data_IF_333134998648
#
_entry.id   IF_333134998648
#
_cell.length_a   1.000
_cell.length_b   1.000
_cell.length_c   1.000
_cell.angle_alpha   90.00
_cell.angle_beta   90.00
_cell.angle_gamma   90.00
#
_symmetry.space_group_name_H-M   'P 1'
#
loop_
_entity.id
_entity.type
_entity.pdbx_description
1 polymer ?
#
# COMPACT_ATOMS: atom_id res chain seq x y z
N UNK A 1 28.46 -12.56 16.28
CA UNK A 1 27.54 -11.21 16.71
C UNK A 1 26.15 -11.32 17.02
N UNK A 2 26.43 -11.06 18.37
CA UNK A 2 24.52 -11.45 18.96
C UNK A 2 24.15 -10.37 18.24
N UNK A 3 22.84 -10.04 17.41
CA UNK A 3 22.47 -8.80 17.26
C UNK A 3 21.27 -8.87 18.62
N UNK A 4 21.62 -7.38 19.20
CA UNK A 4 20.86 -6.89 19.94
C UNK A 4 19.19 -6.81 19.37
N UNK A 5 18.51 -7.36 19.63
CA UNK A 5 17.22 -7.26 19.73
C UNK A 5 16.66 -5.60 19.32
N UNK A 6 16.48 -4.85 18.27
CA UNK A 6 16.25 -3.63 18.19
C UNK A 6 14.88 -3.27 18.02
N UNK A 7 14.25 -3.37 19.24
CA UNK A 7 12.83 -3.04 19.77
C UNK A 7 12.48 -1.55 18.89
N UNK A 8 12.94 -0.51 18.90
CA UNK A 8 13.05 0.68 18.02
C UNK A 8 12.46 0.77 16.55
N UNK A 9 13.43 -0.53 15.59
CA UNK A 9 13.24 -0.69 14.63
C UNK A 9 11.85 -1.61 14.20
N UNK A 10 11.37 -2.21 15.18
CA UNK A 10 10.34 -3.44 15.02
C UNK A 10 8.99 -2.20 15.07
N UNK A 11 9.36 -1.29 16.10
CA UNK A 11 8.10 -0.44 16.22
C UNK A 11 7.92 0.71 15.04
N UNK A 12 9.15 1.17 14.61
CA UNK A 12 9.13 2.02 13.62
C UNK A 12 8.21 1.48 12.44
N UNK A 13 8.88 0.47 11.96
CA UNK A 13 8.47 -0.62 10.90
C UNK A 13 7.18 -0.77 11.41
N UNK A 14 6.32 -0.78 12.31
CA UNK A 14 4.85 -1.55 13.01
C UNK A 14 4.10 -0.42 12.44
N UNK A 15 4.83 1.13 12.87
CA UNK A 15 4.30 2.85 12.31
C UNK A 15 4.05 2.75 11.04
N UNK A 16 5.39 2.68 10.24
CA UNK A 16 5.23 2.82 8.94
C UNK A 16 4.48 2.09 8.01
N UNK A 17 3.94 0.57 8.90
CA UNK A 17 3.02 -0.53 8.30
C UNK A 17 1.40 0.04 8.42
N UNK A 18 1.02 0.60 9.11
CA UNK A 18 0.18 1.29 9.51
C UNK A 18 -0.42 2.41 8.71
N UNK A 19 0.74 3.18 8.70
CA UNK A 19 0.59 4.42 7.70
C UNK A 19 0.73 4.06 6.34
N UNK A 20 1.25 2.92 5.94
CA UNK A 20 1.20 2.70 4.44
C UNK A 20 -0.09 1.53 4.68
N UNK A 21 -0.85 0.84 5.37
CA UNK A 21 -1.96 0.53 5.16
C UNK A 21 -3.05 1.33 5.15
N UNK A 22 -3.37 2.38 6.43
CA UNK A 22 -4.26 3.46 6.23
C UNK A 22 -4.36 4.39 4.75
N UNK A 23 -3.40 4.54 4.09
CA UNK A 23 -2.82 4.75 2.77
C UNK A 23 -3.50 4.15 2.05
N UNK A 24 -3.53 2.86 1.73
CA UNK A 24 -3.54 1.74 0.55
C UNK A 24 -5.22 2.13 1.23
N UNK A 25 -5.93 1.87 2.04
CA UNK A 25 -7.45 1.90 2.36
C UNK A 25 -8.32 2.77 1.81
N UNK A 26 -7.65 4.45 2.60
CA UNK A 26 -7.81 5.22 1.83
C UNK A 26 -8.02 5.72 0.10
N UNK A 27 -6.97 5.03 -0.70
CA UNK A 27 -6.93 5.14 -1.92
C UNK A 27 -7.66 4.08 -2.82
N UNK A 28 -7.87 3.11 -1.97
CA UNK A 28 -9.11 2.17 -2.46
C UNK A 28 -10.45 2.41 -2.55
N UNK A 29 -10.81 3.08 -1.35
CA UNK A 29 -11.94 3.58 -1.41
C UNK A 29 -12.37 4.73 -2.28
N UNK A 30 -11.42 6.04 -2.28
CA UNK A 30 -11.75 6.54 -2.74
C UNK A 30 -11.23 6.73 -4.84
N UNK A 31 -10.19 5.97 -5.01
CA UNK A 31 -9.81 5.81 -6.23
C UNK A 31 -10.62 5.31 -7.42
N UNK A 32 -12.02 4.32 -7.29
CA UNK A 32 -12.55 4.13 -7.93
C UNK A 32 -13.94 5.17 -8.43
N UNK A 33 -14.14 5.93 -7.22
CA UNK A 33 -14.80 6.89 -7.02
C UNK A 33 -14.61 7.76 -7.89
N UNK A 34 -13.26 8.59 -7.92
CA UNK A 34 -12.51 9.41 -9.10
C UNK A 34 -12.57 9.74 -10.02
N UNK A 35 -12.11 8.20 -10.69
CA UNK A 35 -12.25 7.57 -11.70
C UNK A 35 -13.13 7.29 -12.69
N UNK A 36 -14.20 7.14 -11.72
CA UNK A 36 -15.81 7.47 -12.54
C UNK A 36 -16.54 8.66 -12.86
N UNK A 37 -15.79 9.81 -11.91
CA UNK A 37 -15.52 11.30 -12.46
C UNK A 37 -14.62 11.78 -13.17
N UNK A 38 -13.45 11.23 -13.49
CA UNK A 38 -12.59 11.98 -14.39
C UNK A 38 -12.74 11.41 -15.28
N UNK A 39 -12.90 9.82 -15.34
CA UNK A 39 -12.66 9.29 -16.82
C UNK A 39 -13.91 9.56 -18.04
N UNK A 40 -13.37 9.45 -18.92
CA UNK A 40 -14.68 10.24 -20.31
C UNK A 40 -14.99 8.93 -20.66
N UNK A 41 -14.88 7.44 -20.24
CA UNK A 41 -15.75 6.54 -20.21
C UNK A 41 -16.47 5.50 -18.90
N UNK A 42 -17.28 5.15 -18.45
CA UNK A 42 -17.50 4.59 -17.44
C UNK A 42 -16.86 3.18 -16.85
N UNK A 43 -16.49 2.10 -18.10
CA UNK A 43 -15.21 1.41 -17.48
C UNK A 43 -14.08 1.24 -17.51
N UNK A 44 -13.72 3.00 -17.32
CA UNK A 44 -12.70 2.73 -17.35
C UNK A 44 -12.41 3.52 -15.76
N UNK A 45 -13.18 3.33 -14.71
CA UNK A 45 -13.68 4.09 -13.68
C UNK A 45 -12.35 3.14 -12.39
N UNK A 46 -12.02 2.14 -12.92
CA UNK A 46 -11.29 1.37 -11.87
C UNK A 46 -9.68 1.41 -12.61
N UNK A 47 -9.68 1.88 -13.91
CA UNK A 47 -8.48 1.81 -14.42
C UNK A 47 -6.81 2.51 -13.32
N UNK A 48 -7.63 3.26 -12.91
CA UNK A 48 -6.18 3.84 -12.23
C UNK A 48 -5.72 2.92 -10.65
N UNK A 49 -6.79 2.03 -10.20
CA UNK A 49 -6.95 1.32 -9.06
C UNK A 49 -5.26 -0.24 -9.90
N UNK A 50 -6.09 -0.49 -11.11
CA UNK A 50 -5.75 -1.80 -11.93
C UNK A 50 -4.11 -1.52 -12.03
N UNK A 51 -4.17 -0.05 -12.32
CA UNK A 51 -1.96 -0.02 -13.06
C UNK A 51 -1.75 0.54 -11.78
N UNK A 52 -2.17 0.69 -10.40
CA UNK A 52 -1.31 0.50 -9.05
C UNK A 52 -1.41 -0.98 -8.98
N UNK A 53 -2.45 -1.88 -8.44
CA UNK A 53 -1.81 -3.40 -8.64
C UNK A 53 -0.73 -4.20 -9.65
N UNK A 54 -0.99 -3.58 -10.33
CA UNK A 54 -0.20 -4.15 -12.11
C UNK A 54 1.59 -3.65 -11.75
N UNK A 55 1.31 -2.16 -11.47
CA UNK A 55 2.84 -1.81 -11.02
C UNK A 55 3.32 -2.05 -10.00
N UNK A 56 2.45 -2.31 -8.50
CA UNK A 56 2.84 -3.45 -7.79
C UNK A 56 3.54 -4.19 -7.41
N UNK A 57 2.59 -5.31 -8.45
CA UNK A 57 3.27 -6.48 -8.70
C UNK A 57 4.69 -6.68 -9.40
N UNK A 58 4.79 -5.55 -10.36
CA UNK A 58 6.21 -5.70 -11.28
C UNK A 58 7.32 -5.61 -10.71
N UNK A 59 6.84 -4.47 -9.58
CA UNK A 59 8.03 -3.84 -8.43
C UNK A 59 8.46 -4.60 -7.70
N UNK A 60 7.90 -5.49 -7.58
CA UNK A 60 8.10 -6.42 -5.92
C UNK A 60 9.14 -7.15 -5.74
N UNK A 61 9.48 -7.67 -7.48
CA UNK A 61 11.11 -8.67 -7.85
C UNK A 61 12.06 -7.55 -7.90
N UNK A 62 11.92 -6.27 -8.75
CA UNK A 62 13.27 -5.38 -8.72
C UNK A 62 13.03 -5.08 -7.46
N UNK A 63 12.07 -4.48 -6.48
CA UNK A 63 12.44 -3.83 -4.96
C UNK A 63 12.99 -4.79 -4.22
N UNK A 64 12.99 -6.27 -4.22
CA UNK A 64 13.88 -7.28 -3.66
C UNK A 64 15.26 -7.10 -3.82
N UNK A 65 15.68 -7.57 -4.53
CA UNK A 65 16.90 -6.93 -5.47
C UNK A 65 17.97 -5.95 -5.03
N UNK A 66 16.87 -4.63 -5.32
CA UNK A 66 17.62 -3.61 -4.64
C UNK A 66 17.94 -3.17 -3.44
N UNK A 67 16.94 -4.06 -2.90
CA UNK A 67 16.77 -4.40 -0.89
C UNK A 67 18.59 -4.87 -0.92
N UNK A 68 18.40 -5.87 -1.67
CA UNK A 68 19.77 -7.05 -1.22
C UNK A 68 20.93 -5.86 -1.73
N UNK A 69 21.34 -5.48 -2.52
CA UNK A 69 22.16 -4.33 -3.07
C UNK A 69 22.69 -3.33 -2.39
N UNK A 70 21.54 -2.50 -2.48
CA UNK A 70 21.39 -1.20 -1.26
C UNK A 70 21.05 -1.14 0.01
N UNK A 71 20.61 -2.22 0.32
CA UNK A 71 20.23 -2.23 2.18
C UNK A 71 18.70 -2.02 2.07
N UNK A 72 17.92 -2.44 2.67
CA UNK A 72 16.40 -2.10 3.10
C UNK A 72 15.79 -0.47 3.28
N UNK A 73 16.84 0.00 4.07
CA UNK A 73 16.25 1.90 4.22
C UNK A 73 16.33 2.47 3.15
N UNK A 74 17.52 2.85 1.84
CA UNK A 74 16.54 3.63 1.02
C UNK A 74 15.94 2.97 0.16
N UNK A 75 15.95 1.59 0.07
CA UNK A 75 14.48 1.59 -0.73
C UNK A 75 13.31 2.27 -0.55
N UNK A 76 13.00 1.63 1.08
CA UNK A 76 11.73 2.04 1.98
C UNK A 76 12.00 3.22 2.01
N UNK A 77 12.55 4.36 1.90
CA UNK A 77 12.44 5.91 2.10
C UNK A 77 12.31 6.27 0.46
N UNK A 78 12.78 5.57 -0.50
CA UNK A 78 12.47 6.15 -1.89
C UNK A 78 11.00 5.64 -2.48
N UNK A 79 10.70 4.54 -1.57
CA UNK A 79 9.57 4.25 -1.70
C UNK A 79 8.01 5.05 -1.11
N UNK A 80 8.63 5.20 0.00
CA UNK A 80 7.20 6.54 0.89
C UNK A 80 7.74 7.73 0.14
N UNK A 81 8.83 8.23 -0.46
CA UNK A 81 8.74 9.47 -0.99
C UNK A 81 8.09 9.16 -2.41
N UNK A 82 8.23 8.41 -3.01
CA UNK A 82 7.48 8.02 -4.58
C UNK A 82 5.76 8.04 -3.62
N UNK A 83 5.51 7.62 -2.82
CA UNK A 83 3.83 7.36 -2.26
C UNK A 83 3.67 9.08 -2.20
N UNK A 84 4.18 9.77 -0.97
CA UNK A 84 4.03 10.93 -1.10
C UNK A 84 3.95 12.00 -2.56
N UNK A 85 4.67 11.64 -3.28
CA UNK A 85 4.51 12.42 -4.67
C UNK A 85 3.31 11.92 -5.08
N UNK A 86 2.94 10.45 -5.16
CA UNK A 86 2.30 10.34 -5.90
C UNK A 86 0.83 10.55 -5.82
N UNK A 87 0.61 10.51 -4.13
CA UNK A 87 -0.59 10.81 -3.59
C UNK A 87 -1.28 11.98 -3.63
N UNK A 88 -0.24 13.41 -3.79
CA UNK A 88 -0.19 14.35 -3.74
C UNK A 88 -0.46 14.92 -5.20
N UNK A 89 0.32 14.29 -6.47
CA UNK A 89 -0.14 14.31 -7.60
C UNK A 89 -1.76 14.13 -8.21
N UNK A 90 -1.69 12.91 -7.21
CA UNK A 90 -3.50 12.15 -7.21
C UNK A 90 -3.83 13.43 -6.65
N UNK A 91 -4.06 14.22 -5.76
CA UNK A 91 -4.93 15.30 -5.81
C UNK A 91 -4.87 16.64 -6.07
N UNK A 92 -4.05 16.88 -6.85
CA UNK A 92 -3.55 18.06 -8.03
C UNK A 92 -4.07 17.28 -9.28
N UNK A 93 -4.35 15.84 -9.75
CA UNK A 93 -5.09 15.75 -10.89
C UNK A 93 -6.53 15.91 -10.58
N UNK A 94 -6.62 15.42 -9.51
CA UNK A 94 -8.60 15.63 -9.20
C UNK A 94 -8.87 17.43 -9.63
N UNK A 95 -8.16 18.17 -8.93
CA UNK A 95 -8.20 19.75 -8.80
C UNK A 95 -7.92 20.21 -11.09
N UNK A 96 -7.48 19.94 -11.83
CA UNK A 96 -7.41 19.69 -12.63
C UNK A 96 -8.26 18.97 -13.84
N UNK A 97 -9.15 18.31 -12.92
CA UNK A 97 -9.44 17.18 -13.85
C UNK A 97 -9.32 16.44 -14.63
N UNK A 98 -7.81 15.81 -14.56
CA UNK A 98 -7.12 15.13 -15.97
C UNK A 98 -7.18 14.06 -15.25
N UNK A 99 -7.73 12.87 -16.00
CA UNK A 99 -7.94 11.41 -15.56
C UNK A 99 -6.14 10.66 -15.76
N UNK A 100 -5.62 11.16 -17.20
CA UNK A 100 -4.70 11.09 -17.23
C UNK A 100 -3.23 11.13 -16.37
N UNK A 101 -3.27 12.02 -15.86
CA UNK A 101 -2.36 12.64 -14.43
C UNK A 101 -3.12 11.37 -13.15
N UNK A 102 -3.90 11.34 -12.88
CA UNK A 102 -4.59 10.23 -11.99
C UNK A 102 -3.76 9.29 -12.05
N UNK A 103 -3.74 8.58 -13.57
CA UNK A 103 -3.68 7.28 -13.50
C UNK A 103 -2.07 7.01 -13.95
N UNK A 104 -1.21 7.70 -14.00
CA UNK A 104 0.43 7.89 -14.08
C UNK A 104 0.40 7.79 -12.25
N UNK A 105 0.09 8.62 -11.39
CA UNK A 105 0.34 9.12 -10.28
C UNK A 105 -0.14 7.75 -9.49
N UNK A 106 -1.55 6.91 -9.82
CA UNK A 106 -1.67 5.44 -9.56
C UNK A 106 -0.61 5.00 -9.92
N UNK A 107 0.43 4.45 -11.01
CA UNK A 107 1.48 3.53 -11.19
C UNK A 107 2.26 3.77 -9.81
N UNK A 108 2.81 5.22 -10.11
CA UNK A 108 3.99 5.24 -9.46
C UNK A 108 3.61 5.03 -7.92
N UNK A 109 2.06 5.09 -7.44
CA UNK A 109 1.61 4.86 -6.05
C UNK A 109 1.89 3.12 -6.14
N UNK A 110 1.87 2.82 -6.85
CA UNK A 110 1.81 0.69 -7.27
C UNK A 110 3.10 0.63 -6.41
N UNK A 111 3.78 1.43 -7.39
CA UNK A 111 5.65 1.17 -6.69
C UNK A 111 5.85 1.03 -5.79
N UNK A 112 5.53 2.24 -4.65
CA UNK A 112 5.68 2.95 -3.22
C UNK A 112 4.94 1.40 -2.13
N UNK A 113 3.79 0.51 -3.20
CA UNK A 113 3.33 -0.21 -2.47
C UNK A 113 3.92 -1.89 -2.47
N UNK A 114 4.49 -1.83 -3.73
CA UNK A 114 5.74 -2.92 -3.80
C UNK A 114 6.88 -3.23 -2.89
N UNK A 115 7.37 -1.80 -2.54
CA UNK A 115 8.88 -1.72 -1.36
C UNK A 115 7.91 -1.62 -0.18
N UNK A 116 6.17 -1.73 0.20
CA UNK A 116 5.85 -1.52 1.53
C UNK A 116 5.48 -2.90 2.02
N UNK A 117 5.21 -4.09 0.95
CA UNK A 117 5.17 -5.23 1.26
C UNK A 117 6.24 -5.95 2.27
N UNK A 118 7.16 -5.45 2.07
CA UNK A 118 8.69 -5.87 2.70
C UNK A 118 8.51 -5.60 4.27
N UNK A 119 7.90 -4.20 4.24
CA UNK A 119 8.11 -4.42 6.14
C UNK A 119 8.39 -5.16 7.47
N UNK A 120 7.24 -6.37 7.16
CA UNK A 120 7.24 -7.24 7.84
C UNK A 120 8.59 -8.03 7.80
N UNK A 121 9.12 -8.19 6.58
CA UNK A 121 10.30 -9.30 6.84
C UNK A 121 11.68 -8.39 6.72
N UNK A 122 11.56 -7.02 7.17
CA UNK A 122 12.52 -6.08 7.73
C UNK A 122 12.50 -6.07 9.11
N UNK A 123 11.15 -6.42 9.81
CA UNK A 123 11.14 -6.80 11.37
C UNK A 123 11.42 -7.79 11.68
N UNK A 124 11.05 -8.87 10.74
CA UNK A 124 11.97 -10.21 11.46
C UNK A 124 13.62 -10.43 11.32
N UNK A 125 13.96 -9.47 9.95
CA UNK A 125 15.62 -9.63 9.75
C UNK A 125 16.22 -8.73 11.44
N UNK A 126 15.24 -7.89 11.94
CA UNK A 126 15.74 -6.86 12.82
C UNK A 126 15.25 -7.49 14.74
N UNK A 127 15.00 -8.44 14.35
CA UNK A 127 14.66 -9.43 15.68
C UNK A 127 15.35 -10.62 15.80
N UNK A 128 15.53 -11.10 17.35
CA UNK A 128 16.06 -12.08 16.98
C UNK A 128 15.77 -13.34 16.77
N UNK A 129 15.89 -14.84 16.59
CA UNK A 129 15.29 -15.80 16.10
C UNK A 129 14.30 -16.41 16.54
N UNK A 130 14.14 -16.64 18.20
CA UNK A 130 13.10 -16.14 18.79
C UNK A 130 12.39 -15.55 18.93
N UNK A 131 12.38 -14.29 18.54
CA UNK A 131 11.37 -13.25 18.25
C UNK A 131 10.75 -12.94 16.97
N UNK A 132 11.35 -13.43 16.10
CA UNK A 132 11.18 -13.15 14.95
C UNK A 132 9.50 -13.28 14.32
N UNK A 133 8.42 -13.81 15.03
CA UNK A 133 7.18 -14.24 14.73
C UNK A 133 6.26 -13.30 15.22
N UNK A 134 7.23 -12.98 16.72
CA UNK A 134 6.41 -11.86 17.43
C UNK A 134 6.67 -10.77 16.37
N UNK A 135 8.12 -10.07 16.67
CA UNK A 135 7.89 -9.15 15.12
C UNK A 135 7.55 -8.82 14.14
N UNK A 136 6.98 -10.27 13.70
CA UNK A 136 5.65 -10.06 11.92
C UNK A 136 4.31 -9.45 12.69
N UNK A 137 4.28 -10.64 13.91
CA UNK A 137 2.98 -9.95 14.49
C UNK A 137 2.61 -8.32 14.68
N UNK A 138 3.72 -8.08 15.40
CA UNK A 138 3.39 -6.72 15.38
C UNK A 138 3.11 -5.76 14.54
N UNK A 139 4.37 -5.99 13.44
CA UNK A 139 3.84 -5.52 12.21
C UNK A 139 2.62 -5.35 11.75
N UNK A 140 2.00 -6.41 11.53
CA UNK A 140 0.72 -7.04 10.92
C UNK A 140 -0.11 -6.11 11.91
N UNK A 141 0.15 -6.22 13.07
CA UNK A 141 -1.03 -5.29 14.43
C UNK A 141 -0.89 -4.16 13.85
N UNK A 142 -0.47 -3.24 13.56
CA UNK A 142 0.12 -2.48 12.86
C UNK A 142 -1.00 -1.85 11.89
N UNK A 143 -0.94 -2.92 11.03
CA UNK A 143 -2.43 -2.60 9.96
C UNK A 143 -3.66 -2.94 10.60
N UNK A 144 -4.06 -3.32 12.21
CA UNK A 144 -5.39 -2.87 12.09
C UNK A 144 -6.25 -1.61 12.82
N UNK A 145 -5.26 -0.89 13.04
CA UNK A 145 -5.16 0.58 13.36
C UNK A 145 -5.68 1.37 11.79
N UNK A 146 -5.28 0.88 11.06
CA UNK A 146 -5.85 1.11 9.40
C UNK A 146 -7.19 0.47 9.04
N UNK A 147 -7.45 -0.33 9.73
CA UNK A 147 -8.57 -0.86 9.52
C UNK A 147 -9.94 0.64 10.47
N UNK A 148 -9.44 1.30 11.47
CA UNK A 148 -9.91 2.71 11.61
C UNK A 148 -9.87 3.60 10.99
N UNK A 149 -8.47 4.02 11.14
CA UNK A 149 -7.86 4.91 10.71
C UNK A 149 -8.21 5.53 9.26
N UNK A 150 -8.55 4.68 8.17
CA UNK A 150 -8.53 4.48 6.22
C UNK A 150 -10.34 5.15 6.23
N UNK A 151 -10.93 4.74 6.79
CA UNK A 151 -12.48 4.97 6.72
C UNK A 151 -12.40 6.17 7.34
N UNK A 152 -11.83 6.60 8.57
CA UNK A 152 -12.50 8.22 8.85
C UNK A 152 -11.63 8.97 8.53
N UNK A 153 -10.27 8.60 8.40
CA UNK A 153 -9.75 10.18 7.23
C UNK A 153 -10.38 10.14 5.72
N UNK A 154 -11.14 9.14 4.97
CA UNK A 154 -11.75 8.50 4.44
C UNK A 154 -13.19 9.75 4.27
N UNK A 155 -14.03 9.58 5.28
CA UNK A 155 -15.04 10.09 5.65
C UNK A 155 -14.83 12.03 5.82
N UNK A 156 -13.98 12.17 6.30
CA UNK A 156 -13.96 13.72 7.17
C UNK A 156 -12.86 14.41 5.95
N UNK A 157 -11.99 13.85 5.43
CA UNK A 157 -11.31 14.63 4.17
C UNK A 157 -11.91 14.92 2.74
N UNK A 158 -13.14 14.12 2.70
CA UNK A 158 -13.66 13.81 1.46
C UNK A 158 -14.24 15.80 1.20
N UNK A 159 -14.66 16.08 2.06
CA UNK A 159 -15.00 17.74 1.92
C UNK A 159 -13.93 19.10 1.88
N UNK A 160 -13.05 18.44 2.36
CA UNK A 160 -12.01 19.49 2.69
C UNK A 160 -11.09 20.36 1.72
N UNK A 161 -11.13 20.10 0.42
CA UNK A 161 -11.29 21.04 -0.53
C UNK A 161 -12.31 21.44 -0.94
N UNK A 162 -12.89 22.77 -1.06
CA UNK A 162 -14.14 23.23 -1.70
C UNK A 162 -13.78 23.31 -3.62
N UNK A 163 -15.33 22.87 -3.84
CA UNK A 163 -15.69 22.57 -5.31
C UNK A 163 -14.83 21.23 -5.85
N UNK A 164 -14.04 20.71 -5.36
CA UNK A 164 -13.01 19.08 -5.60
C UNK A 164 -13.47 18.33 -4.41
N UNK A 165 -13.97 17.22 -4.77
CA UNK A 165 -14.54 16.29 -3.93
C UNK A 165 -13.56 14.68 -3.81
N UNK A 166 -13.02 14.69 -2.62
CA UNK A 166 -12.25 13.47 -2.96
C UNK A 166 -10.95 14.19 -2.65
N UNK A 167 -10.33 15.15 -3.24
CA UNK A 167 -9.09 16.16 -3.79
C UNK A 167 -8.37 15.92 -2.26
N UNK A 168 -9.35 16.50 -1.32
CA UNK A 168 -8.90 16.22 0.92
C UNK A 168 -8.59 14.92 1.22
N UNK A 169 -8.70 13.70 0.75
CA UNK A 169 -8.06 12.63 0.65
C UNK A 169 -7.11 12.05 0.29
N UNK A 170 -6.49 12.95 -1.41
CA UNK A 170 -5.44 12.42 -1.43
C UNK A 170 -4.36 13.50 -0.72
N UNK A 171 -4.34 14.58 -0.60
CA UNK A 171 -3.66 15.41 0.63
C UNK A 171 -3.76 14.96 1.69
N UNK A 172 -4.77 14.47 2.46
CA UNK A 172 -4.59 13.83 3.59
C UNK A 172 -3.30 12.18 3.75
N UNK A 173 -3.21 11.08 2.61
CA UNK A 173 -2.80 10.56 2.83
C UNK A 173 -0.80 10.77 2.11
N UNK A 174 -1.10 12.28 1.31
CA UNK A 174 0.48 12.74 0.93
C UNK A 174 0.75 12.76 2.61
N UNK A 175 0.28 13.68 3.33
CA UNK A 175 0.87 14.20 4.35
C UNK A 175 1.27 12.61 5.66
N UNK A 176 0.27 12.08 5.37
CA UNK A 176 0.71 10.49 6.31
C UNK A 176 2.03 9.93 5.62
N UNK A 177 2.46 10.28 4.55
CA UNK A 177 3.13 9.48 3.96
C UNK A 177 4.71 10.62 4.22
N UNK A 178 4.45 11.38 4.36
CA UNK A 178 5.61 12.12 4.86
C UNK A 178 5.71 11.79 6.14
N UNK A 179 4.77 12.13 6.93
CA UNK A 179 5.18 11.21 8.53
C UNK A 179 5.73 9.58 8.83
N UNK A 180 5.26 8.51 7.50
CA UNK A 180 6.08 7.54 7.35
C UNK A 180 7.31 7.93 7.19
N UNK A 181 7.71 8.77 5.91
CA UNK A 181 8.83 9.34 5.67
C UNK A 181 10.29 9.76 7.19
N UNK A 182 9.57 10.28 7.64
CA UNK A 182 10.51 10.58 9.36
C UNK A 182 9.95 9.43 10.01
N UNK A 183 9.45 8.35 9.97
CA UNK A 183 9.69 7.07 11.08
C UNK A 183 10.64 6.43 10.47
N UNK A 184 10.67 6.46 9.15
CA UNK A 184 11.70 5.41 8.58
C UNK A 184 12.88 6.34 8.57
N UNK A 185 12.94 7.24 8.77
CA UNK A 185 14.31 7.82 7.90
C UNK A 185 15.36 7.67 9.52
N UNK A 186 14.87 6.95 10.78
CA UNK A 186 15.50 6.38 11.80
C UNK A 186 15.31 5.19 11.82
N UNK A 187 15.49 4.16 11.07
CA UNK A 187 15.39 2.60 10.71
C UNK A 187 17.19 2.64 10.30
N UNK A 188 17.73 1.96 11.22
CA UNK A 188 18.73 1.02 11.51
C UNK A 188 18.70 -0.71 10.82
N UNK A 189 18.54 -1.24 9.59
CA UNK A 189 18.41 -2.37 9.56
C UNK A 189 19.57 -2.81 8.67
N UNK A 190 20.26 -4.44 9.19
CA UNK A 190 21.60 -4.73 8.81
C UNK A 190 21.30 -5.36 7.25
N UNK A 191 21.94 -5.07 6.21
CA UNK A 191 21.58 -5.44 4.85
C UNK A 191 21.67 -7.51 4.88
N UNK A 192 20.67 -7.56 4.03
CA UNK A 192 20.21 -8.54 4.19
C UNK A 192 21.57 -9.79 3.56
N UNK A 193 21.50 -10.54 4.40
CA UNK A 193 23.09 -11.65 4.05
C UNK A 193 22.70 -12.31 2.36
N UNK A 194 23.65 -12.02 1.80
CA UNK A 194 23.26 -12.41 0.79
C UNK A 194 23.66 -14.37 1.41
N UNK A 195 23.07 -15.38 1.64
CA UNK A 195 23.55 -16.32 1.51
C UNK A 195 23.61 -17.29 0.15
N UNK A 196 25.02 -17.62 0.34
CA UNK A 196 25.69 -18.03 -1.32
C UNK A 196 25.21 -19.35 -2.02
N UNK A 197 23.67 -19.82 -1.02
CA UNK A 197 23.70 -20.97 -2.08
C UNK A 197 21.78 -19.70 -2.52
N UNK A 198 22.39 -20.37 -4.03
CA UNK A 198 21.35 -19.93 -5.32
C UNK A 198 19.98 -20.38 -4.74
N UNK A 199 19.08 -19.51 -4.81
CA UNK A 199 17.58 -20.09 -4.63
C UNK A 199 17.24 -20.91 -5.49
N UNK A 200 16.28 -22.25 -5.25
CA UNK A 200 15.89 -23.06 -5.88
C UNK A 200 15.12 -22.16 -7.32
N UNK A 201 15.70 -22.99 -8.42
CA UNK A 201 14.82 -22.53 -9.52
C UNK A 201 13.32 -22.15 -9.66
N UNK A 202 12.32 -21.29 -9.97
CA UNK A 202 10.98 -21.01 -10.21
C UNK A 202 10.65 -22.39 -10.32
N UNK A 203 11.08 -22.98 -11.30
CA UNK A 203 10.20 -23.90 -12.26
C UNK A 203 9.54 -25.25 -10.88
N UNK A 204 10.90 -25.32 -10.01
CA UNK A 204 10.45 -26.61 -8.54
C UNK A 204 8.93 -26.24 -7.94
N UNK A 205 8.78 -24.84 -7.92
CA UNK A 205 7.58 -24.43 -6.78
C UNK A 205 6.64 -24.98 -7.48
N UNK A 206 6.46 -24.77 -9.25
CA UNK A 206 5.49 -25.20 -9.63
C UNK A 206 5.04 -26.32 -9.73
N UNK A 207 6.27 -27.08 -9.29
CA UNK A 207 5.94 -28.99 -9.67
C UNK A 207 5.53 -29.42 -8.02
N UNK A 208 5.24 -28.39 -6.76
CA UNK A 208 4.97 -28.36 -5.77
C UNK A 208 2.98 -27.86 -5.09
N UNK A 209 2.64 -28.93 -4.91
CA UNK A 209 1.01 -29.17 -5.10
C UNK A 209 0.56 -28.20 -4.13
N UNK A 210 1.41 -28.01 -2.69
CA UNK A 210 0.88 -27.41 -1.88
C UNK A 210 1.13 -25.61 -2.32
N UNK A 211 2.09 -25.60 -3.09
CA UNK A 211 2.41 -23.83 -2.97
C UNK A 211 1.14 -23.67 -4.20
N UNK A 212 1.27 -24.60 -5.76
CA UNK A 212 0.27 -24.40 -6.36
C UNK A 212 -0.89 -23.49 -5.68
N UNK A 213 -1.28 -24.62 -5.19
CA UNK A 213 -3.02 -24.43 -4.23
C UNK A 213 -2.92 -23.54 -3.44
N UNK A 214 -2.53 -22.98 -2.85
CA UNK A 214 -1.74 -22.22 -1.75
C UNK A 214 -1.76 -20.95 -2.68
N UNK A 215 -1.11 -20.47 -3.79
CA UNK A 215 -1.00 -19.39 -4.52
C UNK A 215 -2.58 -18.87 -5.19
N UNK A 216 -2.42 -20.18 -5.86
CA UNK A 216 -4.46 -19.70 -6.62
C UNK A 216 -5.90 -19.55 -5.31
N UNK A 217 -5.21 -20.13 -4.22
CA UNK A 217 -6.02 -19.62 -2.78
C UNK A 217 -5.60 -18.00 -2.96
N UNK A 218 -4.84 -17.66 -2.35
CA UNK A 218 -4.56 -16.25 -1.98
C UNK A 218 -4.60 -15.35 -3.05
N UNK A 219 -4.54 -15.59 -4.43
CA UNK A 219 -5.16 -15.09 -5.60
C UNK A 219 -6.41 -14.85 -5.70
N UNK A 220 -7.12 -15.79 -6.03
CA UNK A 220 -8.77 -15.63 -5.65
C UNK A 220 -9.13 -14.95 -4.26
N UNK A 221 -8.97 -15.09 -2.89
CA UNK A 221 -9.17 -14.44 -1.95
C UNK A 221 -8.83 -12.89 -2.09
N UNK A 222 -7.80 -12.77 -2.66
CA UNK A 222 -7.38 -10.99 -2.72
C UNK A 222 -7.92 -10.61 -3.72
N UNK A 223 -8.36 -11.34 -4.95
CA UNK A 223 -9.33 -11.27 -6.18
C UNK A 223 -11.00 -10.22 -5.63
N UNK A 224 -11.68 -11.53 -4.87
CA UNK A 224 -12.54 -11.18 -4.42
C UNK A 224 -12.86 -9.83 -3.24
N UNK A 225 -11.69 -10.08 -2.63
CA UNK A 225 -11.61 -8.85 -1.39
C UNK A 225 -11.76 -7.64 -2.48
N UNK A 226 -10.89 -7.45 -3.29
CA UNK A 226 -10.51 -6.39 -4.18
C UNK A 226 -11.44 -6.15 -4.93
N UNK A 227 -12.58 -7.24 -5.34
CA UNK A 227 -13.99 -6.78 -5.82
C UNK A 227 -14.59 -6.11 -5.20
N UNK A 228 -15.06 -6.35 -3.88
CA UNK A 228 -15.54 -6.05 -2.94
C UNK A 228 -15.30 -4.56 -2.09
N UNK A 229 -14.36 -4.71 -2.06
CA UNK A 229 -13.45 -3.41 -2.05
C UNK A 229 -13.78 -2.00 -2.69
N UNK A 230 -14.11 -2.21 -3.97
CA UNK A 230 -14.03 -1.25 -5.16
C UNK A 230 -15.61 -1.19 -5.63
N UNK A 231 -16.62 -2.56 -5.66
CA UNK A 231 -17.48 -2.57 -5.97
C UNK A 231 -18.68 -1.84 -5.14
N UNK A 232 -18.12 -2.45 -3.88
CA UNK A 232 -19.42 -1.29 -2.63
C UNK A 232 -19.43 -0.38 -2.81
N UNK A 233 -18.30 0.80 -3.11
CA UNK A 233 -18.24 2.50 -2.86
C UNK A 233 -19.22 2.96 -4.43
N UNK A 234 -18.84 2.22 -5.16
CA UNK A 234 -19.00 2.44 -6.62
C UNK A 234 -21.22 2.15 -6.99
N UNK A 235 -21.28 1.10 -6.15
CA UNK A 235 -23.00 0.79 -5.63
C UNK A 235 -23.41 1.77 -4.72
N UNK A 236 -22.99 2.08 -3.80
CA UNK A 236 -23.18 3.08 -2.63
C UNK A 236 -23.77 4.58 -2.84
N UNK A 237 -22.21 4.84 -4.29
CA UNK A 237 -22.70 6.86 -4.32
C UNK A 237 -22.98 6.56 -5.51
N UNK A 238 -23.02 5.76 -6.42
CA UNK A 238 -23.84 5.81 -8.28
C UNK A 238 -25.15 5.34 -7.91
N UNK A 239 -25.68 3.97 -7.58
CA UNK A 239 -26.24 2.99 -8.04
C UNK A 239 -27.52 3.87 -6.76
N UNK A 240 -27.36 3.44 -5.48
CA UNK A 240 -28.10 3.95 -4.07
C UNK A 240 -28.35 5.56 -3.85
N UNK A 241 -27.39 6.29 -4.47
CA UNK A 241 -27.15 7.84 -4.48
C UNK A 241 -27.63 7.94 -2.86
N UNK A 242 -26.84 7.03 -2.11
CA UNK A 242 -26.45 7.44 -0.40
C UNK A 242 -25.39 8.54 -0.48
N UNK A 243 -24.94 9.26 0.33
CA UNK A 243 -24.03 10.47 0.40
C UNK A 243 -23.04 9.59 0.92
N UNK A 244 -21.72 10.52 0.44
CA UNK A 244 -20.54 10.35 0.64
C UNK A 244 -20.02 9.49 2.29
N UNK A 245 -20.82 9.92 3.04
CA UNK A 245 -20.34 9.31 4.17
C UNK A 245 -20.65 7.86 4.83
N UNK A 246 -21.77 7.55 4.01
CA UNK A 246 -22.43 6.28 4.26
C UNK A 246 -21.37 5.47 3.63
N UNK A 247 -20.82 5.56 2.52
CA UNK A 247 -19.28 4.65 1.92
C UNK A 247 -18.80 4.29 2.86
N UNK A 248 -17.92 5.41 3.94
CA UNK A 248 -17.31 5.23 4.78
C UNK A 248 -17.16 4.29 5.96
N UNK A 249 -18.91 3.90 6.26
CA UNK A 249 -19.44 3.42 6.92
C UNK A 249 -19.49 2.08 7.15
N UNK A 250 -19.76 1.56 5.88
CA UNK A 250 -19.96 0.09 4.95
C UNK A 250 -18.69 -0.69 5.00
N UNK A 251 -17.60 0.30 4.59
CA UNK A 251 -16.33 -0.49 4.28
C UNK A 251 -15.67 -0.74 5.46
#
# INVERSE_FOLDING_TARGET
MKTKSNTGNVIRLSVAQALSMTTMNVNIINTALVGSLLSPVPWLATLGLSLQFVTSMLTTLPASLLMVKFGRRPIFMAGVSIAAAATFTQGIAILHMNFTLFCVASMCLGIAQGCAGFYRYAAADSAEDSQKPRAISYVLAGGLLAAFLGPEIARNAVGLVPGHLYAGCFFSIALIQVFSLVTLSGIDIPKPNRTKAGGRPIHVFFKMPIFVVGTISAAIGYALMSYMMTATPLQIVNIAKLGTSANATVI
#
